data_IF_024493699894
#
_entry.id   IF_024493699894
#
_cell.length_a   1.000
_cell.length_b   1.000
_cell.length_c   1.000
_cell.angle_alpha   90.00
_cell.angle_beta   90.00
_cell.angle_gamma   90.00
#
_symmetry.space_group_name_H-M   'P 1'
#
loop_
_entity.id
_entity.type
_entity.pdbx_description
1 polymer ?
#
# COMPACT_ATOMS: atom_id res chain seq x y z
N UNK A 1 -6.16 -14.44 12.70
CA UNK A 1 -6.27 -14.81 11.68
C UNK A 1 -5.68 -13.28 10.82
N UNK A 2 -4.51 -14.12 9.53
CA UNK A 2 -3.37 -12.74 9.02
C UNK A 2 -4.45 -12.39 8.14
N UNK A 3 -3.97 -10.70 8.10
CA UNK A 3 -4.41 -9.96 6.82
C UNK A 3 -3.42 -10.29 5.15
N UNK A 4 -4.04 -9.75 4.72
CA UNK A 4 -3.64 -10.01 3.20
C UNK A 4 -1.83 -9.62 3.00
N UNK A 5 -2.04 -8.38 3.55
CA UNK A 5 -0.42 -8.01 4.24
C UNK A 5 0.20 -8.57 4.59
N UNK A 6 0.03 -8.92 5.73
CA UNK A 6 0.62 -10.03 6.68
C UNK A 6 0.91 -11.35 5.64
N UNK A 7 0.20 -12.41 5.17
CA UNK A 7 0.36 -12.81 4.19
C UNK A 7 1.27 -12.78 3.13
N UNK A 8 1.19 -11.73 1.96
CA UNK A 8 2.02 -11.21 1.42
C UNK A 8 3.41 -11.16 1.88
N UNK A 9 3.42 -10.47 2.87
CA UNK A 9 4.84 -10.52 3.63
C UNK A 9 5.87 -11.95 4.09
N UNK A 10 4.86 -12.95 4.79
CA UNK A 10 5.19 -14.15 4.69
C UNK A 10 5.50 -15.07 3.24
N UNK A 11 5.18 -14.84 2.54
CA UNK A 11 5.04 -15.44 1.00
C UNK A 11 6.36 -14.62 0.82
N UNK A 12 6.81 -13.40 0.73
CA UNK A 12 8.25 -12.98 0.27
C UNK A 12 9.43 -13.45 0.83
N UNK A 13 9.29 -13.30 2.26
CA UNK A 13 10.11 -14.11 3.01
C UNK A 13 10.54 -15.32 2.46
N UNK A 14 9.44 -16.18 2.53
CA UNK A 14 9.50 -17.34 2.22
C UNK A 14 10.52 -17.65 0.89
N UNK A 15 10.34 -17.18 -0.43
CA UNK A 15 10.75 -16.67 -1.42
C UNK A 15 12.02 -16.55 -1.15
N UNK A 16 12.12 -15.89 -0.40
CA UNK A 16 13.58 -14.78 -0.35
C UNK A 16 14.51 -15.98 0.84
N UNK A 17 14.11 -17.30 1.54
CA UNK A 17 14.91 -17.79 2.13
C UNK A 17 15.15 -17.21 3.46
N UNK A 18 14.24 -16.54 3.97
CA UNK A 18 14.32 -15.77 5.19
C UNK A 18 13.50 -15.79 6.31
N UNK A 19 13.63 -15.81 7.38
CA UNK A 19 12.77 -15.93 8.57
C UNK A 19 12.80 -14.44 8.87
N UNK A 20 11.07 -14.51 9.29
CA UNK A 20 10.34 -13.42 9.05
C UNK A 20 10.77 -12.37 9.72
N UNK A 21 11.54 -12.10 11.05
CA UNK A 21 12.45 -11.75 11.69
C UNK A 21 13.74 -10.54 10.44
N UNK A 22 14.47 -11.77 10.20
CA UNK A 22 15.20 -11.54 9.43
C UNK A 22 14.84 -10.35 8.51
N UNK A 23 14.08 -11.19 7.32
CA UNK A 23 13.07 -9.81 6.50
C UNK A 23 13.27 -8.42 6.73
N UNK A 24 11.76 -8.47 7.86
CA UNK A 24 11.38 -7.30 8.33
C UNK A 24 13.11 -6.34 9.06
N UNK A 25 14.18 -6.87 9.34
CA UNK A 25 15.09 -6.41 9.97
C UNK A 25 15.68 -5.95 8.71
N UNK A 26 16.14 -6.48 7.53
CA UNK A 26 16.41 -6.33 6.37
C UNK A 26 15.77 -4.76 5.57
N UNK A 27 14.41 -4.89 5.76
CA UNK A 27 13.30 -3.83 4.93
C UNK A 27 13.74 -2.94 5.78
N UNK A 28 13.56 -2.80 7.18
CA UNK A 28 13.95 -1.72 8.08
C UNK A 28 15.66 -0.87 7.60
N UNK A 29 16.33 -1.46 7.23
CA UNK A 29 17.64 -1.20 7.28
C UNK A 29 17.89 -0.68 5.84
N UNK A 30 16.86 -1.01 4.72
CA UNK A 30 16.91 -0.49 3.54
C UNK A 30 16.24 0.46 3.34
N UNK A 31 14.86 0.50 4.16
CA UNK A 31 13.77 1.00 3.61
C UNK A 31 13.54 2.58 4.75
N UNK A 32 14.18 2.04 5.99
CA UNK A 32 14.20 3.06 6.88
C UNK A 32 12.49 2.93 7.85
N UNK A 33 11.64 2.05 7.33
CA UNK A 33 10.49 1.64 7.21
C UNK A 33 10.32 0.82 8.72
N UNK A 34 9.12 0.75 9.58
CA UNK A 34 8.83 -0.52 10.19
C UNK A 34 7.99 -1.06 9.49
N UNK A 35 7.81 -2.82 9.73
CA UNK A 35 6.94 -3.71 9.26
C UNK A 35 5.24 -3.32 9.07
N UNK A 36 5.49 -1.99 9.93
CA UNK A 36 3.41 -1.71 9.86
C UNK A 36 3.94 -0.41 8.77
N UNK A 37 4.71 0.14 8.92
CA UNK A 37 4.86 1.42 7.84
C UNK A 37 4.87 0.79 6.25
N UNK A 38 5.71 0.08 6.38
CA UNK A 38 6.06 -0.93 5.19
C UNK A 38 4.73 -1.51 4.36
N UNK A 39 3.91 -1.92 5.14
CA UNK A 39 2.66 -2.84 4.59
C UNK A 39 1.80 -1.70 3.96
N UNK A 40 1.42 -0.47 5.10
CA UNK A 40 1.05 0.53 4.70
C UNK A 40 1.61 1.27 3.51
N UNK A 41 2.46 1.39 2.91
CA UNK A 41 2.59 1.68 2.01
C UNK A 41 3.00 1.50 1.21
N UNK A 42 2.98 -0.38 1.01
CA UNK A 42 2.73 -1.69 -0.02
C UNK A 42 1.26 -1.31 -0.53
N UNK A 43 0.35 -1.37 0.37
CA UNK A 43 -0.95 -1.12 0.46
C UNK A 43 -1.75 0.21 -0.13
N UNK A 44 -0.97 1.34 -0.13
CA UNK A 44 -1.15 2.81 -0.62
C UNK A 44 -1.06 2.68 -2.51
N UNK A 45 0.23 2.10 -2.71
CA UNK A 45 1.23 1.96 -4.18
C UNK A 45 0.12 0.98 -4.89
N UNK A 46 -0.54 0.13 -4.32
CA UNK A 46 -1.77 -1.57 -4.79
C UNK A 46 -2.86 -0.49 -4.98
N UNK A 47 -3.10 0.28 -4.52
CA UNK A 47 -4.17 1.52 -4.58
C UNK A 47 -4.26 2.41 -5.71
N UNK A 48 -2.86 3.02 -5.97
CA UNK A 48 -2.58 3.74 -6.74
C UNK A 48 -2.82 3.10 -8.34
N UNK A 49 -2.23 1.98 -8.40
CA UNK A 49 -2.09 1.22 -9.60
C UNK A 49 -3.79 0.72 -9.73
N UNK A 50 -4.73 0.57 -8.70
CA UNK A 50 -6.08 0.34 -9.27
C UNK A 50 -6.78 1.93 -9.47
N UNK A 51 -6.07 2.68 -8.99
CA UNK A 51 -6.90 4.36 -9.58
C UNK A 51 -6.67 3.85 -10.86
N UNK A 52 -5.55 4.12 -11.28
CA UNK A 52 -4.73 4.72 -12.57
C UNK A 52 -5.45 3.44 -13.47
N UNK A 53 -6.39 2.33 -12.94
CA UNK A 53 -6.60 1.64 -13.93
C UNK A 53 -8.10 1.25 -14.07
N UNK A 54 -8.92 2.38 -13.17
CA UNK A 54 -10.30 2.56 -13.04
C UNK A 54 -11.06 1.58 -12.14
N UNK A 55 -10.34 0.54 -11.28
CA UNK A 55 -10.87 -0.91 -10.96
C UNK A 55 -11.94 -0.84 -9.56
N UNK A 56 -12.66 0.43 -10.10
CA UNK A 56 -13.88 0.92 -8.84
C UNK A 56 -14.09 2.18 -8.47
N UNK A 57 -14.73 2.44 -7.61
CA UNK A 57 -14.78 3.74 -6.79
C UNK A 57 -13.29 3.90 -5.74
N UNK A 58 -13.08 5.38 -5.02
CA UNK A 58 -12.18 5.05 -3.89
C UNK A 58 -12.27 4.47 -2.98
N UNK A 59 -14.08 4.08 -2.65
CA UNK A 59 -14.05 3.46 -1.15
C UNK A 59 -13.92 1.81 -1.43
N UNK A 60 -14.47 1.67 -2.87
CA UNK A 60 -14.23 0.23 -3.33
C UNK A 60 -12.49 -0.28 -3.14
N UNK A 61 -11.70 0.66 -4.08
CA UNK A 61 -10.73 1.00 -3.84
C UNK A 61 -9.86 0.08 -2.16
N UNK A 62 -10.07 1.50 -1.31
CA UNK A 62 -9.80 1.46 0.13
C UNK A 62 -9.88 -0.14 0.56
N UNK A 63 -10.67 -0.22 0.42
CA UNK A 63 -11.54 -1.62 1.16
C UNK A 63 -10.35 -2.74 0.62
N UNK A 64 -10.51 -2.80 -0.73
CA UNK A 64 -9.83 -3.78 -1.60
C UNK A 64 -8.49 -3.87 -0.97
N UNK A 65 -7.86 -2.96 -1.12
CA UNK A 65 -6.45 -3.06 -0.25
C UNK A 65 -5.89 -3.33 1.10
N UNK A 66 -7.03 -3.05 1.91
CA UNK A 66 -6.93 -3.35 3.27
C UNK A 66 -7.20 -2.52 4.01
N UNK A 67 -7.71 -1.32 3.95
CA UNK A 67 -8.18 -0.02 4.78
C UNK A 67 -9.67 -0.03 4.78
N UNK A 68 -10.06 -0.02 5.95
CA UNK A 68 -11.83 0.00 6.52
C UNK A 68 -12.28 1.31 6.44
N UNK A 69 -11.24 2.58 6.69
CA UNK A 69 -11.92 3.70 6.73
C UNK A 69 -11.54 4.74 5.28
N UNK A 70 -12.07 5.21 4.88
CA UNK A 70 -11.83 6.06 3.37
C UNK A 70 -11.37 7.29 3.58
N UNK A 71 -11.23 8.03 5.44
CA UNK A 71 -10.65 8.75 5.60
C UNK A 71 -9.21 8.54 6.17
N UNK A 72 -9.13 7.78 6.41
CA UNK A 72 -7.72 6.85 7.13
C UNK A 72 -6.86 7.10 5.33
N UNK A 73 -7.12 6.09 4.57
CA UNK A 73 -6.73 5.73 3.49
C UNK A 73 -6.36 7.08 2.54
N UNK A 74 -7.42 8.06 2.50
CA UNK A 74 -6.99 9.01 1.90
C UNK A 74 -5.81 10.06 2.55
N UNK A 75 -5.93 10.18 4.14
CA UNK A 75 -4.60 10.75 4.31
C UNK A 75 -3.14 9.42 4.46
N UNK A 76 -3.41 8.27 4.33
CA UNK A 76 -1.94 7.47 4.03
C UNK A 76 -1.96 7.88 2.60
N UNK A 77 -2.64 7.64 2.05
CA UNK A 77 -2.42 8.20 0.27
C UNK A 77 -1.94 9.30 0.06
N UNK A 78 -1.91 10.55 0.80
CA UNK A 78 -1.48 11.81 0.52
C UNK A 78 -0.24 11.78 1.43
N UNK A 79 0.12 11.30 2.46
CA UNK A 79 1.66 11.27 2.50
C UNK A 79 2.36 10.51 1.86
N UNK A 80 2.45 9.32 0.83
CA UNK A 80 3.02 9.20 0.44
C UNK A 80 3.25 9.09 -1.01
N UNK A 81 2.12 9.58 -2.02
CA UNK A 81 2.39 10.36 -2.94
C UNK A 81 2.08 12.13 -3.12
N UNK A 82 2.00 12.69 -1.89
CA UNK A 82 1.89 13.81 -1.65
C UNK A 82 0.48 14.95 -2.10
N UNK A 83 -0.70 14.04 -2.58
CA UNK A 83 -2.58 14.41 -2.99
C UNK A 83 -3.10 13.17 -2.70
N UNK A 84 -4.47 13.74 -2.50
CA UNK A 84 -5.72 12.82 -2.51
C UNK A 84 -5.40 11.81 -3.64
N UNK A 85 -5.78 11.40 -3.03
CA UNK A 85 -6.63 9.77 -4.03
C UNK A 85 -7.18 10.46 -5.45
N UNK A 86 -8.30 11.47 -4.91
CA UNK A 86 -9.21 11.77 -6.03
C UNK A 86 -7.94 12.70 -7.09
N UNK A 87 -7.41 13.83 -6.10
CA UNK A 87 -6.48 14.26 -7.18
C UNK A 87 -5.17 13.73 -7.85
N UNK A 88 -4.75 12.51 -7.46
CA UNK A 88 -3.94 11.54 -8.15
C UNK A 88 -4.82 10.98 -10.07
N UNK A 89 -6.23 10.66 -9.32
CA UNK A 89 -6.87 10.19 -10.15
C UNK A 89 -6.86 11.83 -11.37
N UNK A 90 -7.06 12.72 -11.13
CA UNK A 90 -7.71 14.42 -12.22
C UNK A 90 -6.17 14.49 -12.70
N UNK A 91 -5.09 13.93 -11.94
CA UNK A 91 -3.68 14.04 -12.20
C UNK A 91 -3.88 13.29 -13.62
N UNK A 92 -3.79 12.12 -13.43
CA UNK A 92 -3.74 11.06 -14.95
C UNK A 92 -4.62 11.73 -16.00
N UNK A 93 -5.84 11.99 -15.24
CA UNK A 93 -6.65 12.80 -16.54
C UNK A 93 -5.74 13.32 -16.93
N UNK A 94 -5.32 14.44 -16.95
CA UNK A 94 -5.10 15.99 -17.37
C UNK A 94 -3.63 15.52 -17.60
N UNK A 95 -3.06 14.57 -17.57
CA UNK A 95 -1.84 13.86 -18.51
C UNK A 95 -1.93 13.87 -19.96
N UNK A 96 -1.45 14.58 -20.76
CA UNK A 96 -1.42 14.33 -22.13
C UNK A 96 0.52 14.10 -22.69
#
# INVERSE_FOLDING_TARGET
NLDNGDLMIADLAQELGMSRSVFFNKLKTLTGLSPVEFLREMRIKKAAQLILADEGNMAQIAYQVGFNDSHYFSKCFKQVYGVTPTEYKSGKENRI
#
